data_IF_938356466257
#
_entry.id   IF_938356466257
#
_cell.length_a   1.000
_cell.length_b   1.000
_cell.length_c   1.000
_cell.angle_alpha   90.00
_cell.angle_beta   90.00
_cell.angle_gamma   90.00
#
_symmetry.space_group_name_H-M   'P 1'
#
loop_
_entity.id
_entity.type
_entity.pdbx_description
1 polymer ?
#
# COMPACT_ATOMS: atom_id res chain seq x y z
N UNK A 1 -10.30 9.77 -39.08
CA UNK A 1 -9.54 9.59 -38.55
C UNK A 1 -9.42 10.83 -37.24
N UNK A 2 -10.37 10.80 -36.52
CA UNK A 2 -10.63 10.68 -35.54
C UNK A 2 -10.80 10.43 -33.78
N UNK A 3 -11.80 9.08 -34.39
CA UNK A 3 -11.39 7.80 -33.62
C UNK A 3 -10.45 7.07 -33.11
N UNK A 4 -9.11 7.35 -33.61
CA UNK A 4 -8.65 6.31 -33.00
C UNK A 4 -7.39 6.84 -31.75
N UNK A 5 -7.68 8.45 -31.57
CA UNK A 5 -7.26 9.25 -30.07
C UNK A 5 -8.26 8.80 -29.57
N UNK A 6 -9.54 8.60 -28.93
CA UNK A 6 -10.20 8.15 -27.95
C UNK A 6 -9.84 6.62 -27.18
N UNK A 7 -9.46 6.06 -27.57
CA UNK A 7 -8.65 4.92 -27.16
C UNK A 7 -7.71 4.40 -26.40
N UNK A 8 -7.00 5.70 -26.47
CA UNK A 8 -5.38 6.23 -25.52
C UNK A 8 -5.77 6.79 -24.15
N UNK A 9 -6.54 6.47 -23.40
CA UNK A 9 -6.63 6.68 -21.66
C UNK A 9 -5.23 6.78 -21.33
N UNK A 10 -4.82 7.72 -21.19
CA UNK A 10 -3.08 7.64 -20.70
C UNK A 10 -3.50 8.66 -18.91
N UNK A 11 -3.44 7.57 -17.92
CA UNK A 11 -4.16 8.34 -16.89
C UNK A 11 -2.38 8.25 -16.13
N UNK A 12 -1.82 9.13 -16.06
CA UNK A 12 -0.87 9.70 -14.93
C UNK A 12 -1.21 9.81 -13.30
N UNK A 13 -0.73 8.71 -12.79
CA UNK A 13 -0.89 8.23 -11.13
C UNK A 13 0.56 9.11 -10.22
N UNK A 14 -0.37 10.52 -9.62
CA UNK A 14 0.72 11.08 -8.92
C UNK A 14 0.10 10.95 -7.60
N UNK A 15 1.11 10.57 -6.21
CA UNK A 15 1.67 10.47 -5.22
C UNK A 15 0.71 12.30 -4.76
N UNK A 16 0.26 11.94 -3.21
CA UNK A 16 -0.09 13.24 -2.67
C UNK A 16 1.57 14.50 -2.79
N UNK A 17 1.21 15.66 -3.37
CA UNK A 17 2.14 16.18 -3.48
C UNK A 17 2.73 17.38 -2.05
N UNK A 18 4.05 17.17 -1.99
CA UNK A 18 4.49 18.04 -0.40
C UNK A 18 4.24 19.64 -0.77
N UNK A 19 4.05 19.99 0.19
CA UNK A 19 3.63 21.94 0.17
C UNK A 19 4.99 22.46 -0.52
N UNK A 20 6.17 22.04 -0.21
CA UNK A 20 7.24 22.15 -1.30
C UNK A 20 7.08 22.08 -2.61
N UNK A 21 6.73 20.67 -3.29
CA UNK A 21 6.57 20.84 -4.71
C UNK A 21 5.48 21.57 -5.56
N UNK A 22 3.87 21.63 -4.55
CA UNK A 22 3.17 22.87 -4.39
C UNK A 22 3.50 24.29 -4.69
N UNK A 23 4.50 24.60 -3.85
CA UNK A 23 5.22 26.12 -3.41
C UNK A 23 6.16 26.21 -5.30
N UNK A 24 6.94 25.56 -5.48
CA UNK A 24 7.97 25.17 -6.62
C UNK A 24 6.82 25.36 -8.16
N UNK A 25 5.83 24.75 -8.25
CA UNK A 25 5.45 24.59 -9.26
C UNK A 25 4.34 25.77 -9.31
N UNK A 26 3.72 26.83 -8.61
CA UNK A 26 2.98 27.96 -8.27
C UNK A 26 4.24 28.90 -8.95
N UNK A 27 5.18 29.27 -8.12
CA UNK A 27 6.31 29.85 -8.51
C UNK A 27 6.50 30.02 -9.93
N UNK A 28 6.81 28.62 -10.33
CA UNK A 28 7.31 28.72 -11.42
C UNK A 28 5.89 29.10 -12.82
N UNK A 29 5.07 28.39 -12.81
CA UNK A 29 3.77 29.20 -13.14
C UNK A 29 3.50 30.88 -13.22
N UNK A 30 3.69 31.43 -12.52
CA UNK A 30 3.48 32.63 -11.79
C UNK A 30 4.58 33.38 -13.04
N UNK A 31 5.82 32.87 -12.59
CA UNK A 31 6.91 33.90 -13.34
C UNK A 31 6.82 33.17 -14.66
N UNK A 32 5.92 32.47 -15.10
CA UNK A 32 5.68 31.79 -16.64
C UNK A 32 5.17 33.15 -17.21
N UNK A 33 3.67 33.21 -16.77
CA UNK A 33 2.99 34.02 -17.06
C UNK A 33 3.15 35.36 -17.30
N UNK A 34 3.91 35.96 -15.79
CA UNK A 34 4.91 37.33 -16.11
C UNK A 34 5.90 37.62 -17.38
N UNK A 35 6.30 36.50 -17.72
CA UNK A 35 7.54 36.60 -18.98
C UNK A 35 6.57 36.47 -20.33
N UNK A 36 5.21 36.40 -20.09
CA UNK A 36 4.70 35.82 -21.47
C UNK A 36 4.01 37.27 -21.64
N UNK A 37 3.45 37.59 -20.25
CA UNK A 37 3.12 39.52 -20.68
C UNK A 37 4.51 40.08 -21.06
N UNK A 38 5.60 39.92 -20.79
CA UNK A 38 6.48 40.64 -21.07
C UNK A 38 7.09 40.66 -22.26
N UNK A 39 6.25 39.92 -22.80
CA UNK A 39 7.04 39.06 -24.57
C UNK A 39 8.40 38.19 -24.40
N UNK A 40 8.70 37.88 -23.09
CA UNK A 40 10.05 37.26 -23.18
C UNK A 40 10.60 35.72 -23.45
N UNK A 41 10.83 35.14 -23.69
CA UNK A 41 11.19 33.66 -24.19
C UNK A 41 10.99 32.78 -22.88
N UNK A 42 9.73 32.27 -22.75
CA UNK A 42 10.01 31.06 -21.67
C UNK A 42 10.30 29.54 -21.49
N UNK A 43 11.32 29.39 -22.65
CA UNK A 43 11.33 28.05 -22.36
C UNK A 43 12.31 27.26 -21.39
N UNK A 44 13.02 27.94 -20.55
CA UNK A 44 13.39 27.33 -19.64
C UNK A 44 12.58 27.42 -18.30
N UNK A 45 11.56 28.20 -18.26
CA UNK A 45 10.93 28.16 -17.21
C UNK A 45 9.68 26.99 -17.55
N UNK A 46 9.74 26.81 -18.80
CA UNK A 46 8.99 25.14 -19.26
C UNK A 46 9.82 24.18 -19.25
N UNK A 47 11.16 24.03 -19.47
CA UNK A 47 12.18 23.34 -19.07
C UNK A 47 12.12 22.56 -17.59
N UNK A 48 12.77 23.94 -16.93
CA UNK A 48 12.28 23.64 -15.26
C UNK A 48 10.78 22.93 -14.54
N UNK A 49 10.33 23.52 -15.10
CA UNK A 49 8.51 22.94 -14.97
C UNK A 49 8.33 21.47 -15.13
N UNK A 50 9.04 21.54 -16.10
CA UNK A 50 8.82 19.64 -16.62
C UNK A 50 9.66 19.13 -15.84
N UNK A 51 10.82 19.18 -15.51
CA UNK A 51 11.79 18.71 -14.30
C UNK A 51 11.17 18.94 -13.07
N UNK A 52 10.73 19.51 -12.43
CA UNK A 52 10.05 19.77 -11.44
C UNK A 52 9.07 18.45 -11.63
N UNK A 53 7.97 18.04 -11.94
CA UNK A 53 7.34 17.37 -12.51
C UNK A 53 7.86 15.85 -12.52
N UNK A 54 8.83 15.99 -13.54
CA UNK A 54 9.81 14.81 -12.95
C UNK A 54 10.42 14.30 -11.08
N UNK A 55 11.02 14.93 -11.21
CA UNK A 55 11.47 14.76 -10.00
C UNK A 55 10.21 14.57 -9.09
N UNK A 56 9.13 15.08 -9.49
CA UNK A 56 7.77 15.10 -8.19
C UNK A 56 7.27 13.71 -8.62
N UNK A 57 7.20 13.27 -9.88
CA UNK A 57 6.86 11.61 -10.49
C UNK A 57 7.61 10.76 -9.41
N UNK A 58 9.18 11.20 -9.77
CA UNK A 58 9.85 10.33 -9.20
C UNK A 58 9.94 10.09 -7.68
N UNK A 59 9.81 11.50 -6.71
CA UNK A 59 9.84 11.11 -5.44
C UNK A 59 9.46 10.40 -4.71
N UNK A 60 8.49 9.80 -5.05
CA UNK A 60 7.80 8.17 -3.71
C UNK A 60 8.80 7.33 -4.21
N UNK A 61 9.42 7.26 -5.35
CA UNK A 61 10.58 6.10 -5.29
C UNK A 61 11.79 6.26 -4.40
N UNK A 62 12.31 7.22 -3.83
CA UNK A 62 13.28 7.60 -3.44
C UNK A 62 12.90 7.31 -1.59
N UNK A 63 11.94 6.52 -1.39
CA UNK A 63 11.81 6.14 0.09
C UNK A 63 12.58 5.23 0.59
N UNK A 64 13.47 5.65 1.05
CA UNK A 64 14.58 4.58 1.28
C UNK A 64 14.29 3.99 3.08
N UNK A 65 13.40 4.11 3.96
CA UNK A 65 13.04 3.70 4.62
C UNK A 65 11.91 3.11 4.05
N UNK A 66 11.49 1.20 4.28
CA UNK A 66 10.31 0.64 4.79
C UNK A 66 9.45 1.36 5.67
N UNK A 67 8.21 1.36 5.62
CA UNK A 67 6.88 1.52 6.70
C UNK A 67 6.22 0.31 6.79
N UNK A 68 5.84 -0.06 8.01
CA UNK A 68 4.54 -0.59 8.24
C UNK A 68 3.57 0.52 8.95
N UNK A 69 2.32 0.49 8.60
CA UNK A 69 1.15 1.21 8.70
C UNK A 69 -0.23 0.61 8.92
N UNK A 70 -1.22 0.71 9.78
CA UNK A 70 -1.83 0.47 9.98
C UNK A 70 -2.83 1.53 9.16
N UNK A 71 -3.73 0.47 8.41
CA UNK A 71 -4.48 1.94 7.53
C UNK A 71 -6.28 1.69 8.31
N UNK A 72 -6.79 2.79 8.32
CA UNK A 72 -8.05 2.77 8.93
C UNK A 72 -9.28 2.50 8.26
N UNK A 73 -9.35 1.16 8.06
CA UNK A 73 -10.43 0.62 7.52
C UNK A 73 -11.70 1.04 8.22
N UNK A 74 -11.64 1.34 9.74
CA UNK A 74 -12.93 1.20 10.29
C UNK A 74 -13.01 0.58 11.32
N UNK A 75 -13.57 -1.38 10.72
CA UNK A 75 -13.73 -2.36 11.32
C UNK A 75 -12.58 -3.37 10.77
N UNK A 76 -12.02 -4.30 11.52
CA UNK A 76 -10.74 -5.26 11.26
C UNK A 76 -9.60 -4.57 11.34
N UNK A 77 -8.73 -5.38 10.35
CA UNK A 77 -7.87 -4.90 10.49
C UNK A 77 -7.05 -4.27 8.88
N UNK A 78 -6.04 -3.73 9.00
CA UNK A 78 -5.51 -3.42 7.57
C UNK A 78 -4.25 -3.19 7.76
N UNK A 79 -3.08 -4.09 7.26
CA UNK A 79 -1.70 -3.55 7.60
C UNK A 79 -0.96 -2.82 5.87
N UNK A 80 -0.18 -1.85 5.82
CA UNK A 80 0.47 -2.06 4.73
C UNK A 80 1.91 -1.99 4.99
N UNK A 81 2.60 -2.69 4.30
CA UNK A 81 4.25 -2.82 4.25
C UNK A 81 4.66 -2.70 3.19
N UNK A 82 5.32 -1.53 3.40
CA UNK A 82 5.91 -0.89 2.10
C UNK A 82 7.55 -1.41 1.87
N UNK A 83 8.43 -1.85 1.09
CA UNK A 83 10.05 -1.51 1.15
C UNK A 83 10.48 -0.85 0.91
N UNK A 84 11.64 -0.24 1.03
CA UNK A 84 12.66 0.79 0.69
C UNK A 84 12.19 0.64 -1.10
N UNK A 85 12.47 1.95 -1.37
CA UNK A 85 12.19 1.79 -3.03
C UNK A 85 11.50 1.14 -3.74
N UNK A 86 10.61 1.34 -2.81
CA UNK A 86 9.12 0.60 -3.61
C UNK A 86 9.28 -1.05 -3.93
N UNK A 87 10.50 -1.33 -3.36
CA UNK A 87 10.98 -3.16 -3.86
C UNK A 87 10.00 -4.16 -3.73
N UNK A 88 8.56 -3.63 -2.49
CA UNK A 88 7.82 -4.87 -2.31
C UNK A 88 6.62 -3.83 -1.72
N UNK A 89 5.28 -4.38 -2.17
CA UNK A 89 3.96 -3.11 -1.48
C UNK A 89 3.25 -4.76 -1.04
N UNK A 90 2.90 -4.99 0.70
CA UNK A 90 2.31 -5.91 1.11
C UNK A 90 1.06 -5.30 1.64
N UNK A 91 0.00 -5.83 1.38
CA UNK A 91 -1.17 -5.71 2.55
C UNK A 91 -1.10 -6.78 3.20
N UNK A 92 -1.77 -6.98 4.53
CA UNK A 92 -1.99 -8.01 5.51
C UNK A 92 -3.36 -7.60 6.14
N UNK A 93 -4.45 -8.31 5.53
CA UNK A 93 -5.28 -8.17 5.98
C UNK A 93 -6.50 -7.13 5.13
N UNK A 94 -7.64 -6.64 4.91
CA UNK A 94 -8.51 -5.75 3.91
C UNK A 94 -9.24 -4.98 5.14
N UNK A 95 -9.68 -5.39 5.97
CA UNK A 95 -10.76 -4.83 6.73
C UNK A 95 -12.12 -5.51 6.03
N UNK A 96 -13.56 -4.53 6.88
CA UNK A 96 -15.13 -4.89 6.14
C UNK A 96 -15.61 -3.74 7.26
N UNK A 97 -16.21 -3.37 6.50
CA UNK A 97 -17.51 -2.65 6.88
C UNK A 97 -18.84 -2.61 6.06
N UNK A 98 -19.43 -3.16 6.80
CA UNK A 98 -21.19 -2.92 6.05
C UNK A 98 -21.29 -1.82 5.94
N UNK A 99 -22.15 -2.06 4.47
CA UNK A 99 -22.71 -0.87 3.72
C UNK A 99 -21.71 0.48 3.19
N UNK A 100 -20.31 -0.21 3.07
CA UNK A 100 -19.37 0.84 2.72
C UNK A 100 -18.00 -0.10 2.32
N UNK A 101 -17.92 0.44 0.59
CA UNK A 101 -16.79 -0.22 0.12
C UNK A 101 -15.24 0.59 0.71
N UNK A 102 -15.05 -0.59 1.46
CA UNK A 102 -13.21 0.37 2.15
C UNK A 102 -12.54 0.27 1.27
N UNK A 103 -12.21 -0.66 0.53
CA UNK A 103 -11.39 -1.11 -0.79
C UNK A 103 -11.19 0.88 -1.30
N UNK A 104 -12.24 1.10 -2.44
CA UNK A 104 -12.17 2.05 -2.51
C UNK A 104 -12.74 3.53 -2.20
N UNK A 105 -12.57 3.95 -0.69
CA UNK A 105 -12.99 4.78 -0.41
C UNK A 105 -11.76 4.99 0.67
N UNK A 106 -11.31 3.58 1.32
CA UNK A 106 -9.80 3.99 1.87
C UNK A 106 -9.08 3.64 1.76
N UNK A 107 -8.75 2.31 1.35
CA UNK A 107 -7.30 1.53 1.17
C UNK A 107 -6.50 1.95 -0.44
N UNK A 108 -7.16 2.02 -1.29
CA UNK A 108 -6.75 2.74 -2.59
C UNK A 108 -6.83 3.84 -2.60
N UNK A 109 -7.28 4.97 -2.27
CA UNK A 109 -6.98 6.06 -1.76
C UNK A 109 -5.47 6.24 -1.20
N UNK A 110 -5.54 5.50 0.31
CA UNK A 110 -4.40 5.78 0.61
C UNK A 110 -3.13 5.15 0.51
N UNK A 111 -2.95 4.31 -0.58
CA UNK A 111 -2.13 3.72 -1.51
C UNK A 111 -1.44 4.17 -2.49
N UNK A 112 -2.58 5.06 -3.06
CA UNK A 112 -1.82 6.40 -3.86
C UNK A 112 -1.48 7.12 -3.49
N UNK A 113 -1.72 7.52 -2.30
CA UNK A 113 -1.38 9.00 -2.19
C UNK A 113 0.11 8.51 -1.38
N UNK A 114 0.30 7.21 -1.20
CA UNK A 114 1.90 6.54 -1.16
C UNK A 114 2.66 6.56 -2.55
N UNK A 115 2.12 6.40 -3.36
CA UNK A 115 2.94 6.32 -4.67
C UNK A 115 2.68 4.68 -5.61
N UNK A 116 1.75 4.11 -4.42
CA UNK A 116 1.74 2.49 -4.44
C UNK A 116 0.55 2.46 -5.87
N UNK A 117 0.66 1.69 -7.60
CA UNK A 117 -0.22 1.82 -7.97
C UNK A 117 -0.23 -0.01 -8.26
N UNK A 118 0.03 -0.86 -7.28
CA UNK A 118 -0.08 -2.35 -8.04
C UNK A 118 0.19 -2.98 -5.98
N UNK A 119 0.05 -4.07 -5.80
CA UNK A 119 0.32 -4.75 -4.64
C UNK A 119 0.62 -6.22 -5.11
N UNK A 120 1.68 -5.83 -4.51
CA UNK A 120 2.73 -7.09 -4.57
C UNK A 120 2.31 -8.71 -3.76
N UNK A 121 1.28 -8.99 -2.98
CA UNK A 121 0.74 -9.07 -2.22
C UNK A 121 -0.28 -9.04 -1.23
N UNK A 122 -1.13 -9.86 -0.74
CA UNK A 122 -2.20 -9.47 0.16
C UNK A 122 -2.09 -10.53 0.94
N UNK A 123 -2.00 -10.94 1.97
CA UNK A 123 -1.95 -11.98 2.97
C UNK A 123 -3.24 -11.73 3.76
N UNK A 124 -3.98 -12.87 4.15
CA UNK A 124 -5.23 -13.02 4.87
C UNK A 124 -4.98 -14.01 5.62
N UNK A 125 -5.52 -13.23 6.86
CA UNK A 125 -5.17 -13.84 8.27
C UNK A 125 -6.42 -15.09 8.83
N UNK A 126 -7.82 -14.52 8.01
CA UNK A 126 -8.41 -15.70 8.25
C UNK A 126 -10.38 -15.32 7.18
N UNK A 127 -10.89 -16.22 7.47
CA UNK A 127 -12.50 -15.50 6.38
C UNK A 127 -13.34 -14.34 6.78
N UNK A 128 -13.12 -14.06 8.41
CA UNK A 128 -13.92 -13.17 8.73
C UNK A 128 -14.16 -11.69 8.14
N UNK A 129 -15.25 -11.06 7.81
CA UNK A 129 -15.61 -10.35 7.34
C UNK A 129 -14.83 -9.04 7.17
N UNK A 130 -14.74 -8.71 8.76
CA UNK A 130 -13.83 -7.57 9.32
C UNK A 130 -12.10 -7.59 8.69
N UNK A 131 -11.73 -8.78 8.08
CA UNK A 131 -10.54 -9.51 7.91
C UNK A 131 -10.03 -9.60 6.19
N UNK A 132 -11.26 -9.82 5.51
CA UNK A 132 -11.33 -10.32 4.14
C UNK A 132 -12.12 -9.45 3.66
N UNK A 133 -13.25 -8.65 4.27
CA UNK A 133 -14.42 -7.93 3.27
C UNK A 133 -13.97 -6.83 1.98
N UNK A 134 -13.30 -6.26 2.07
CA UNK A 134 -12.79 -5.31 1.13
C UNK A 134 -11.98 -5.93 0.00
N UNK A 135 -11.83 -7.61 0.48
CA UNK A 135 -10.55 -8.38 -0.69
C UNK A 135 -11.32 -8.51 -1.93
N UNK A 136 -12.78 -8.56 -2.46
CA UNK A 136 -12.87 -8.76 -3.80
C UNK A 136 -12.86 -7.49 -4.14
N UNK A 137 -13.52 -6.01 -3.76
CA UNK A 137 -13.60 -4.38 -4.56
C UNK A 137 -12.12 -4.33 -4.77
N UNK A 138 -10.93 -4.78 -3.50
CA UNK A 138 -9.53 -4.04 -4.05
C UNK A 138 -9.23 -4.91 -5.32
N UNK A 139 -9.36 -6.38 -5.52
CA UNK A 139 -9.23 -6.93 -6.40
C UNK A 139 -9.54 -6.44 -7.65
N UNK A 140 -10.83 -6.11 -7.81
CA UNK A 140 -11.64 -5.51 -8.66
C UNK A 140 -11.07 -4.19 -9.40
N UNK A 141 -10.93 -3.06 -8.32
CA UNK A 141 -10.35 -1.94 -8.62
C UNK A 141 -9.06 -1.48 -8.59
N UNK A 142 -7.87 -2.45 -8.11
CA UNK A 142 -6.66 -2.19 -7.87
C UNK A 142 -6.08 -3.26 -8.66
N UNK A 143 -4.26 -3.26 -9.01
CA UNK A 143 -3.57 -4.40 -9.15
C UNK A 143 -2.92 -4.98 -8.02
N UNK A 144 -3.66 -6.20 -8.04
CA UNK A 144 -3.20 -7.31 -6.93
C UNK A 144 -2.60 -8.47 -7.56
N UNK A 145 -1.60 -8.43 -7.43
CA UNK A 145 -0.68 -9.74 -8.46
C UNK A 145 -0.93 -10.95 -7.30
N UNK A 146 -0.74 -11.14 -5.88
CA UNK A 146 -0.94 -12.67 -5.27
C UNK A 146 -1.80 -12.44 -4.45
N UNK A 147 -2.82 -13.44 -4.03
CA UNK A 147 -3.57 -13.07 -2.65
C UNK A 147 -3.04 -14.48 -1.84
N UNK A 148 -2.36 -14.27 -0.51
CA UNK A 148 -2.26 -15.51 0.31
C UNK A 148 -2.96 -15.71 1.68
N UNK A 149 -3.57 -16.91 1.24
CA UNK A 149 -4.67 -17.39 2.68
C UNK A 149 -4.01 -18.39 3.62
N UNK A 150 -3.38 -19.13 2.57
CA UNK A 150 -2.36 -19.96 3.21
C UNK A 150 -1.02 -20.24 2.94
N UNK A 151 0.15 -20.33 3.74
CA UNK A 151 1.90 -20.66 3.29
C UNK A 151 2.46 -21.10 4.70
N UNK A 152 3.31 -21.54 4.94
CA UNK A 152 4.15 -21.72 5.42
C UNK A 152 5.19 -20.46 5.66
N UNK A 153 6.03 -20.66 4.71
CA UNK A 153 6.95 -19.45 4.36
C UNK A 153 6.73 -19.24 3.04
N UNK A 154 6.98 -17.46 3.22
CA UNK A 154 6.78 -16.64 1.56
C UNK A 154 7.91 -15.59 1.68
N UNK A 155 8.26 -15.44 0.04
CA UNK A 155 9.72 -14.25 0.33
C UNK A 155 8.63 -13.29 -0.69
N UNK A 156 8.48 -12.23 -0.29
CA UNK A 156 8.11 -10.98 -1.14
C UNK A 156 9.49 -10.09 -1.66
N UNK A 157 10.03 -9.43 -2.39
CA UNK A 157 11.15 -9.11 -2.49
C UNK A 157 12.22 -9.20 -1.77
N UNK A 158 12.80 -8.57 -0.14
CA UNK A 158 13.56 -8.79 0.48
C UNK A 158 12.92 -9.09 1.81
N UNK A 159 12.04 -9.70 2.04
CA UNK A 159 11.05 -10.15 2.91
C UNK A 159 10.82 -11.41 2.81
N UNK A 160 10.94 -11.79 4.40
CA UNK A 160 10.64 -13.31 4.69
C UNK A 160 9.66 -13.01 5.43
N UNK A 161 8.23 -13.70 5.32
CA UNK A 161 6.86 -13.86 5.72
C UNK A 161 7.10 -15.77 6.60
N UNK A 162 7.03 -15.78 7.58
CA UNK A 162 6.50 -16.83 8.13
C UNK A 162 4.90 -16.74 8.98
N UNK A 163 4.57 -18.06 8.70
CA UNK A 163 3.09 -18.40 9.54
C UNK A 163 3.34 -19.52 10.64
N UNK A 164 3.91 -18.45 11.63
CA UNK A 164 3.83 -18.96 13.41
C UNK A 164 2.77 -20.22 13.24
N UNK A 165 1.31 -20.18 13.20
CA UNK A 165 0.34 -20.84 12.92
C UNK A 165 0.48 -22.35 13.41
N UNK A 166 0.30 -22.74 14.96
CA UNK A 166 0.64 -24.28 15.64
C UNK A 166 -0.03 -24.95 14.62
N UNK A 167 0.23 -26.35 14.41
CA UNK A 167 -0.25 -27.74 13.59
C UNK A 167 -1.23 -28.16 15.09
N UNK A 168 -2.36 -27.28 15.84
CA UNK A 168 -2.99 -27.68 16.54
C UNK A 168 -4.34 -27.60 16.04
N UNK A 169 -5.42 -28.17 16.25
CA UNK A 169 -6.88 -27.86 15.53
C UNK A 169 -7.46 -27.10 17.07
N UNK A 170 -7.57 -26.30 16.59
CA UNK A 170 -8.47 -25.13 17.17
C UNK A 170 -9.92 -25.11 16.89
N UNK A 171 -11.27 -25.04 17.79
CA UNK A 171 -11.97 -24.94 17.25
C UNK A 171 -12.71 -23.63 16.50
N UNK A 172 -12.65 -22.76 17.06
CA UNK A 172 -12.92 -21.68 16.67
C UNK A 172 -11.84 -20.86 15.30
N UNK A 173 -13.14 -20.57 14.32
CA UNK A 173 -11.98 -19.87 13.19
C UNK A 173 -10.97 -18.84 13.42
N UNK A 174 -11.50 -18.31 14.18
CA UNK A 174 -10.17 -16.89 15.04
C UNK A 174 -9.26 -17.66 15.22
N UNK A 175 -9.04 -18.62 15.77
CA UNK A 175 -7.52 -19.65 16.56
C UNK A 175 -7.21 -20.16 15.11
N UNK A 176 -7.59 -20.21 14.44
CA UNK A 176 -7.05 -20.71 12.79
C UNK A 176 -6.23 -19.91 11.94
N UNK A 177 -6.84 -18.65 12.52
CA UNK A 177 -5.78 -17.14 11.96
C UNK A 177 -4.34 -18.11 11.44
N UNK A 178 -3.83 -16.88 10.57
CA UNK A 178 -2.09 -17.00 9.99
C UNK A 178 -1.73 -16.15 10.69
N UNK A 179 -0.63 -16.74 11.75
CA UNK A 179 -0.04 -15.73 12.62
C UNK A 179 1.16 -15.39 11.51
N UNK A 180 1.47 -14.41 10.96
CA UNK A 180 2.07 -13.89 10.08
C UNK A 180 3.19 -13.30 10.95
N UNK A 181 4.60 -13.61 10.94
CA UNK A 181 5.72 -13.17 11.12
C UNK A 181 6.74 -13.13 10.40
N UNK A 182 7.23 -11.22 9.76
CA UNK A 182 8.46 -10.26 9.58
C UNK A 182 8.95 -9.54 9.97
N UNK A 183 10.40 -9.38 9.41
CA UNK A 183 11.25 -9.01 10.14
C UNK A 183 11.74 -7.76 9.13
N UNK A 184 11.38 -6.50 9.07
CA UNK A 184 11.68 -5.22 8.25
C UNK A 184 12.73 -3.98 9.13
N UNK A 185 13.29 -4.11 8.53
CA UNK A 185 14.50 -2.63 9.23
C UNK A 185 14.97 -3.31 10.59
N UNK A 186 15.37 -4.27 10.52
CA UNK A 186 15.87 -4.89 12.12
C UNK A 186 14.38 -4.87 12.89
N UNK A 187 13.46 -4.73 12.71
CA UNK A 187 12.21 -5.15 13.62
C UNK A 187 11.30 -6.16 13.47
N UNK A 188 11.29 -6.98 14.45
CA UNK A 188 10.34 -7.71 14.31
C UNK A 188 8.77 -7.72 14.56
N UNK A 189 8.22 -7.97 13.40
CA UNK A 189 6.73 -7.54 13.41
C UNK A 189 5.84 -9.24 13.72
N UNK A 190 5.04 -9.10 14.39
CA UNK A 190 3.81 -10.10 14.75
C UNK A 190 2.34 -9.81 14.16
N UNK A 191 2.20 -9.99 13.50
CA UNK A 191 0.48 -10.13 13.32
C UNK A 191 -0.43 -11.34 13.36
N UNK A 192 -1.36 -11.54 14.82
CA UNK A 192 -2.04 -12.65 15.38
C UNK A 192 -3.14 -12.61 14.27
N UNK A 193 -3.96 -11.69 13.76
CA UNK A 193 -5.50 -11.71 13.66
C UNK A 193 -6.49 -11.77 14.53
N UNK A 194 -7.20 -12.83 15.00
CA UNK A 194 -8.46 -12.45 16.00
C UNK A 194 -8.30 -13.90 16.55
N UNK A 195 -6.43 -14.15 16.90
CA UNK A 195 -6.60 -15.18 18.56
C UNK A 195 -6.66 -15.26 19.14
N UNK A 196 -7.14 -16.28 20.27
CA UNK A 196 -7.79 -15.96 21.54
C UNK A 196 -6.53 -16.15 22.27
N UNK A 197 -6.32 -15.71 23.27
CA UNK A 197 -5.56 -15.68 24.95
C UNK A 197 -4.74 -17.03 25.04
N UNK A 198 -5.69 -18.04 24.60
CA UNK A 198 -5.20 -19.78 24.93
C UNK A 198 -4.04 -19.82 23.84
N UNK A 199 -4.43 -19.09 21.97
CA UNK A 199 -3.38 -19.68 21.60
C UNK A 199 -2.59 -18.79 21.58
N UNK A 200 -2.11 -17.37 21.88
CA UNK A 200 -1.15 -16.56 22.22
C UNK A 200 -0.65 -17.52 23.53
N UNK A 201 -0.70 -18.03 24.43
CA UNK A 201 0.09 -18.75 25.21
C UNK A 201 0.67 -20.24 24.89
N UNK A 202 0.06 -20.77 24.09
CA UNK A 202 0.23 -21.63 23.34
C UNK A 202 2.04 -21.42 22.40
N UNK A 203 1.90 -20.25 21.34
CA UNK A 203 2.60 -19.51 20.84
C UNK A 203 3.83 -19.18 22.11
N UNK A 204 3.80 -18.67 22.72
CA UNK A 204 4.07 -18.35 23.55
C UNK A 204 5.66 -19.30 24.30
N UNK A 205 4.57 -20.47 24.73
CA UNK A 205 5.14 -21.98 25.02
C UNK A 205 6.61 -22.27 24.15
N UNK A 206 6.06 -22.50 22.69
CA UNK A 206 6.09 -22.81 21.98
C UNK A 206 7.68 -22.62 21.38
N UNK A 207 7.52 -20.98 21.11
CA UNK A 207 8.41 -20.03 20.59
C UNK A 207 9.18 -19.15 21.39
N UNK A 208 9.38 -19.64 23.07
CA UNK A 208 10.15 -19.12 24.23
C UNK A 208 11.53 -19.49 24.08
N UNK A 209 11.51 -20.34 23.61
CA UNK A 209 12.86 -21.55 23.33
C UNK A 209 13.90 -20.56 22.64
#
# INVERSE_FOLDING_TARGET
MIDFLTDFSFSLHFSQPTFFFIGVYYYLYLKGIYKINMQRKIHQELSLLFAVLLAFYFYPFYNMKGQVVMIDVGQGDCFFIQQPFHKGNILIDTGGLKNTDVATKRIIPYLESQGVFSLDAVFISHQDFDHCGALESLKTHFKVKEVIESFKEKRIGNLHFKNLALDKRYVSENDRSSIIYVTINHLNYLFTGDISQEVEKDLYQTYQK
#
